data_IF_146767024971
#
_entry.id   IF_146767024971
#
_cell.length_a   1.000
_cell.length_b   1.000
_cell.length_c   1.000
_cell.angle_alpha   90.00
_cell.angle_beta   90.00
_cell.angle_gamma   90.00
#
_symmetry.space_group_name_H-M   'P 1'
#
loop_
_entity.id
_entity.type
_entity.pdbx_description
1 polymer ?
#
# COMPACT_ATOMS: atom_id res chain seq x y z
N UNK A 1 -63.84 -3.01 13.06
CA UNK A 1 -62.24 -3.88 12.48
C UNK A 1 -61.73 -2.43 12.36
N UNK A 2 -60.95 -2.36 13.08
CA UNK A 2 -59.88 -1.17 13.43
C UNK A 2 -58.77 -1.06 12.06
N UNK A 3 -58.60 0.02 11.03
CA UNK A 3 -57.52 -0.24 10.53
C UNK A 3 -56.07 0.16 11.23
N UNK A 4 -55.20 -0.76 11.41
CA UNK A 4 -54.11 -0.25 12.07
C UNK A 4 -52.91 0.42 10.99
N UNK A 5 -52.81 1.72 11.18
CA UNK A 5 -52.15 2.66 10.16
C UNK A 5 -51.03 2.28 10.90
N UNK A 6 -50.11 1.40 9.68
CA UNK A 6 -48.56 1.06 10.05
C UNK A 6 -47.66 2.31 9.32
N UNK A 7 -47.09 3.57 10.15
CA UNK A 7 -46.24 4.38 9.80
C UNK A 7 -44.77 3.81 9.42
N UNK A 8 -45.01 3.87 8.21
CA UNK A 8 -43.86 3.38 6.92
C UNK A 8 -42.30 4.32 7.30
N UNK A 9 -41.60 3.39 8.31
CA UNK A 9 -40.48 3.92 8.24
C UNK A 9 -39.43 4.42 7.61
N UNK A 10 -39.55 5.73 7.20
CA UNK A 10 -38.85 6.42 6.32
C UNK A 10 -37.24 5.68 6.66
N UNK A 11 -36.45 5.17 6.03
CA UNK A 11 -35.45 4.64 5.91
C UNK A 11 -34.65 5.76 5.80
N UNK A 12 -33.96 6.74 6.64
CA UNK A 12 -32.95 7.53 5.91
C UNK A 12 -32.14 6.91 4.68
N UNK A 13 -31.88 7.12 3.50
CA UNK A 13 -30.79 7.17 2.97
C UNK A 13 -29.69 7.26 3.60
N UNK A 14 -28.58 7.49 4.00
CA UNK A 14 -27.49 8.01 4.00
C UNK A 14 -26.28 8.06 3.10
N UNK A 15 -26.91 9.18 1.93
CA UNK A 15 -25.85 9.25 1.15
C UNK A 15 -24.39 9.15 1.59
N UNK A 16 -23.86 7.59 1.59
CA UNK A 16 -22.48 7.84 1.24
C UNK A 16 -21.75 8.49 0.27
N UNK A 17 -21.08 9.56 0.91
CA UNK A 17 -20.16 10.47 0.08
C UNK A 17 -19.39 9.67 -0.99
N UNK A 18 -19.87 9.69 -1.77
CA UNK A 18 -19.05 8.98 -3.25
C UNK A 18 -17.63 9.28 -2.55
N UNK A 19 -16.68 8.21 -2.43
CA UNK A 19 -14.74 9.04 -2.39
C UNK A 19 -14.65 8.62 -3.28
N UNK A 20 -13.67 9.96 -4.32
CA UNK A 20 -13.48 9.88 -5.37
C UNK A 20 -12.25 8.79 -5.18
N UNK A 21 -12.53 7.81 -5.96
CA UNK A 21 -11.68 6.78 -6.41
C UNK A 21 -10.09 7.51 -6.93
N UNK A 22 -9.17 7.57 -6.39
CA UNK A 22 -7.80 8.11 -6.79
C UNK A 22 -7.01 7.79 -7.31
N UNK A 23 -6.71 7.18 -8.57
CA UNK A 23 -5.65 6.56 -9.10
C UNK A 23 -4.37 7.37 -9.55
N UNK A 24 -3.27 7.28 -9.96
CA UNK A 24 -2.30 7.78 -10.68
C UNK A 24 -2.39 7.17 -11.61
N UNK A 25 -1.76 8.13 -12.86
CA UNK A 25 -2.04 7.55 -14.38
C UNK A 25 -0.81 7.46 -14.77
N UNK A 26 0.84 7.18 -14.08
CA UNK A 26 1.99 7.04 -14.54
C UNK A 26 2.08 5.89 -13.60
N UNK A 27 2.80 4.49 -14.02
CA UNK A 27 3.33 4.09 -12.97
C UNK A 27 4.54 4.29 -12.25
N UNK A 28 4.48 3.71 -11.31
CA UNK A 28 5.80 4.33 -10.38
C UNK A 28 5.52 6.04 -9.49
N UNK A 29 4.21 6.29 -10.23
CA UNK A 29 4.19 7.89 -9.75
C UNK A 29 3.72 8.16 -7.93
N UNK A 30 3.19 6.73 -7.48
CA UNK A 30 2.59 6.22 -6.19
C UNK A 30 2.81 4.80 -5.87
N UNK A 31 3.70 4.19 -5.24
CA UNK A 31 3.53 3.01 -4.69
C UNK A 31 3.12 2.95 -3.01
N UNK A 32 2.35 2.15 -3.14
CA UNK A 32 1.55 2.23 -1.60
C UNK A 32 2.59 0.81 -0.90
N UNK A 33 3.05 1.21 -0.08
CA UNK A 33 3.53 0.27 0.72
C UNK A 33 2.88 -0.02 2.78
N UNK A 34 3.11 -1.56 2.76
CA UNK A 34 2.74 -1.71 4.33
C UNK A 34 3.05 -3.12 4.51
N UNK A 35 3.40 -3.71 5.99
CA UNK A 35 3.30 -4.81 6.71
C UNK A 35 2.26 -5.41 7.07
N UNK A 36 1.71 -6.46 6.67
CA UNK A 36 0.59 -7.57 7.81
C UNK A 36 1.49 -8.31 8.15
N UNK A 37 1.31 -9.02 9.35
CA UNK A 37 1.17 -10.32 10.49
C UNK A 37 0.89 -11.57 9.36
N UNK A 38 1.34 -12.79 9.04
CA UNK A 38 0.67 -13.63 8.35
C UNK A 38 1.02 -14.64 9.85
N UNK A 39 1.80 -14.66 10.62
CA UNK A 39 1.81 -15.57 11.63
C UNK A 39 2.75 -15.47 12.86
N UNK A 40 3.07 -15.97 13.72
CA UNK A 40 3.94 -15.30 14.94
C UNK A 40 5.57 -15.36 14.43
N UNK A 41 5.82 -14.45 14.63
CA UNK A 41 7.75 -14.42 13.49
C UNK A 41 7.56 -14.42 12.03
N UNK A 42 6.53 -14.02 11.39
CA UNK A 42 6.15 -14.28 10.19
C UNK A 42 5.44 -12.72 9.19
N UNK A 43 5.86 -12.42 8.79
CA UNK A 43 5.53 -10.79 8.15
C UNK A 43 5.88 -10.70 6.78
N UNK A 44 4.69 -10.27 6.11
CA UNK A 44 4.67 -9.85 4.55
C UNK A 44 4.94 -8.69 4.60
N UNK A 45 5.48 -8.12 4.24
CA UNK A 45 6.15 -6.59 3.40
C UNK A 45 5.62 -6.86 1.93
N UNK A 46 4.65 -5.52 1.64
CA UNK A 46 4.21 -5.66 0.42
C UNK A 46 4.32 -4.26 -0.24
N UNK A 47 4.50 -3.82 -1.66
CA UNK A 47 4.67 -2.75 -1.90
C UNK A 47 3.61 -2.93 -2.97
N UNK A 48 2.89 -1.99 -3.29
CA UNK A 48 1.78 -2.11 -4.95
C UNK A 48 2.00 -0.42 -5.59
N UNK A 49 2.00 -0.65 -6.59
CA UNK A 49 1.71 0.72 -7.69
C UNK A 49 0.55 0.98 -7.70
N UNK A 50 0.38 2.24 -7.52
CA UNK A 50 -1.16 3.08 -7.33
C UNK A 50 -1.44 3.11 -8.94
N UNK A 51 -0.91 2.94 -9.43
CA UNK A 51 -1.62 2.95 -11.22
C UNK A 51 -1.74 1.69 -12.24
N UNK A 52 -0.80 0.89 -11.57
CA UNK A 52 -0.88 -0.61 -12.92
C UNK A 52 -1.64 -1.37 -11.60
N UNK A 53 -1.32 -1.77 -9.91
CA UNK A 53 -1.59 -2.75 -9.26
C UNK A 53 -0.24 -3.53 -9.67
N UNK A 54 0.30 -3.36 -10.11
CA UNK A 54 1.82 -4.41 -9.73
C UNK A 54 2.64 -4.28 -8.50
N UNK A 55 2.69 -5.55 -8.17
CA UNK A 55 3.27 -5.83 -6.48
C UNK A 55 4.39 -6.38 -6.04
N UNK A 56 5.20 -6.11 -5.05
CA UNK A 56 6.52 -6.73 -4.57
C UNK A 56 5.70 -7.20 -3.66
N UNK A 57 6.40 -8.60 -3.27
CA UNK A 57 6.20 -8.77 -2.12
C UNK A 57 7.45 -9.87 -1.36
N UNK A 58 7.27 -9.55 -0.11
CA UNK A 58 8.58 -10.46 0.67
C UNK A 58 8.86 -11.15 2.06
N UNK A 59 9.19 -11.81 2.86
CA UNK A 59 8.77 -12.39 3.87
C UNK A 59 9.64 -11.86 4.92
N UNK A 60 9.81 -11.76 6.13
CA UNK A 60 10.58 -11.28 6.91
C UNK A 60 10.23 -11.86 8.55
N UNK A 61 10.90 -12.30 9.36
CA UNK A 61 10.75 -12.46 11.02
C UNK A 61 10.57 -11.68 11.64
N UNK A 62 10.30 -10.23 11.12
CA UNK A 62 10.67 -9.12 12.43
C UNK A 62 9.92 -7.61 11.42
N UNK A 63 8.97 -6.73 11.63
CA UNK A 63 9.21 -5.56 11.37
C UNK A 63 10.32 -4.47 12.00
N UNK A 64 11.13 -4.54 11.01
CA UNK A 64 11.99 -3.38 11.34
C UNK A 64 12.87 -2.57 10.39
N UNK A 65 13.50 -1.51 10.77
CA UNK A 65 14.42 -0.98 9.71
C UNK A 65 14.83 -1.44 8.90
N UNK A 66 16.01 -2.12 9.82
CA UNK A 66 17.01 -3.14 8.42
C UNK A 66 15.63 -4.04 7.36
N UNK A 67 14.90 -4.34 7.68
CA UNK A 67 13.95 -5.28 6.60
C UNK A 67 13.15 -4.31 5.83
N UNK A 68 12.41 -3.30 6.04
CA UNK A 68 12.67 -2.18 5.32
C UNK A 68 12.79 -1.98 4.44
N UNK A 69 14.49 -1.64 4.67
CA UNK A 69 15.69 -1.25 3.42
C UNK A 69 16.01 -2.21 2.78
N UNK A 70 15.98 -3.62 3.11
CA UNK A 70 16.14 -4.62 2.39
C UNK A 70 15.00 -4.85 1.41
N UNK A 71 13.61 -4.84 2.51
CA UNK A 71 12.58 -4.93 1.28
C UNK A 71 12.76 -3.49 0.19
N UNK A 72 12.96 -2.04 0.35
CA UNK A 72 13.05 -1.42 -0.55
C UNK A 72 13.88 -1.40 -1.85
N UNK A 73 15.37 -2.12 -1.36
CA UNK A 73 16.17 -2.77 -2.33
C UNK A 73 15.37 -3.71 -3.51
N UNK A 74 14.96 -4.57 -2.92
CA UNK A 74 13.84 -5.34 -3.74
C UNK A 74 12.81 -4.92 -4.71
N UNK A 75 12.31 -3.73 -4.11
CA UNK A 75 11.49 -3.40 -5.02
C UNK A 75 12.23 -2.37 -6.09
N UNK A 76 13.05 -1.47 -5.97
CA UNK A 76 13.54 -1.24 -6.92
C UNK A 76 14.49 -2.16 -7.65
N UNK A 77 14.76 -3.15 -7.43
CA UNK A 77 15.05 -4.18 -8.48
C UNK A 77 14.39 -5.11 -8.75
N UNK A 78 13.34 -5.26 -8.67
CA UNK A 78 12.11 -6.14 -9.27
C UNK A 78 10.83 -5.64 -9.91
N UNK A 79 10.91 -3.99 -9.44
CA UNK A 79 9.51 -3.32 -9.71
C UNK A 79 9.90 -2.85 -11.66
N UNK A 80 9.11 -3.04 -12.41
CA UNK A 80 10.01 -2.59 -13.78
C UNK A 80 9.43 -0.57 -14.02
N UNK A 81 9.36 -0.62 -12.89
CA UNK A 81 9.43 0.98 -12.91
C UNK A 81 9.90 1.76 -11.93
N UNK A 82 10.74 3.50 -11.90
CA UNK A 82 11.53 4.06 -11.12
C UNK A 82 9.92 4.48 -9.88
N UNK A 83 10.24 4.02 -8.59
CA UNK A 83 9.29 4.80 -7.56
C UNK A 83 9.90 6.33 -7.23
N UNK A 84 8.69 6.76 -7.66
CA UNK A 84 8.75 8.65 -7.65
C UNK A 84 8.15 8.89 -6.04
N UNK A 85 7.65 7.91 -5.78
CA UNK A 85 6.82 7.93 -4.12
C UNK A 85 6.50 7.34 -3.37
N UNK A 86 6.99 6.92 -2.39
CA UNK A 86 6.30 5.15 -1.51
C UNK A 86 5.06 6.12 -0.50
N UNK A 87 4.21 5.54 -0.50
CA UNK A 87 3.18 5.79 0.89
C UNK A 87 2.88 4.64 1.78
N UNK A 88 3.11 4.97 3.01
CA UNK A 88 3.52 3.99 3.93
C UNK A 88 2.20 4.30 5.29
N UNK A 89 1.92 3.54 5.76
CA UNK A 89 1.05 3.74 7.10
C UNK A 89 1.98 4.25 7.92
N UNK A 90 1.83 4.67 9.20
CA UNK A 90 2.50 5.18 10.34
C UNK A 90 3.72 4.26 11.14
N UNK A 91 3.40 2.68 10.75
CA UNK A 91 4.46 1.76 11.16
C UNK A 91 5.88 2.67 11.61
N UNK A 92 6.53 2.39 12.89
CA UNK A 92 7.84 2.86 13.25
C UNK A 92 9.04 2.63 12.46
N UNK A 93 8.99 1.04 11.68
CA UNK A 93 10.08 0.55 10.58
C UNK A 93 9.99 1.38 9.26
N UNK A 94 9.34 1.76 9.15
CA UNK A 94 9.29 3.16 7.84
C UNK A 94 9.28 4.23 8.36
N UNK A 95 9.44 4.53 9.60
CA UNK A 95 10.02 6.51 10.25
C UNK A 95 11.13 6.00 10.78
N UNK A 96 12.03 5.12 10.89
CA UNK A 96 13.55 5.11 11.42
C UNK A 96 14.57 6.45 10.32
N UNK A 97 15.04 6.97 10.31
CA UNK A 97 15.81 7.38 10.35
C UNK A 97 16.90 7.15 9.48
N UNK A 98 17.18 5.76 8.88
CA UNK A 98 18.06 5.75 7.78
C UNK A 98 17.23 4.89 6.72
N UNK A 99 15.86 4.70 7.06
CA UNK A 99 15.18 4.56 5.97
C UNK A 99 14.96 5.55 5.35
N UNK A 100 14.41 6.66 5.85
CA UNK A 100 13.68 8.35 5.38
C UNK A 100 15.11 8.64 4.55
N UNK A 101 16.19 8.69 4.60
CA UNK A 101 17.61 9.23 4.55
C UNK A 101 18.09 8.28 3.22
N UNK A 102 17.59 6.91 2.83
CA UNK A 102 17.44 6.02 1.81
C UNK A 102 17.35 6.18 1.24
N UNK A 103 15.65 6.91 1.11
CA UNK A 103 14.73 7.32 0.52
C UNK A 103 14.99 8.70 -0.61
N UNK A 104 15.54 9.75 0.48
CA UNK A 104 15.75 11.00 0.04
C UNK A 104 17.54 10.73 -0.74
N UNK A 105 18.11 9.72 -0.53
CA UNK A 105 19.30 9.66 -1.41
C UNK A 105 19.41 9.03 -2.92
N UNK A 106 17.85 8.79 -2.81
CA UNK A 106 17.14 7.61 -4.53
C UNK A 106 16.41 8.67 -4.68
N UNK A 107 16.26 9.62 -4.25
CA UNK A 107 15.19 10.83 -4.70
C UNK A 107 13.78 10.29 -4.65
N UNK A 108 13.41 9.49 -3.70
CA UNK A 108 11.59 9.18 -3.91
C UNK A 108 11.86 9.89 -2.52
N UNK A 109 10.20 10.34 -2.84
CA UNK A 109 9.42 10.93 -1.99
C UNK A 109 8.67 10.12 -1.36
N UNK A 110 9.06 10.48 0.27
CA UNK A 110 8.21 9.79 1.63
C UNK A 110 6.86 9.97 1.71
N UNK A 111 5.65 9.52 2.03
CA UNK A 111 4.52 10.23 1.96
C UNK A 111 3.82 9.60 3.13
N UNK A 112 3.78 9.58 4.54
CA UNK A 112 3.36 8.50 5.08
C UNK A 112 1.61 9.14 5.25
N UNK A 113 0.64 8.60 4.94
CA UNK A 113 -1.05 8.64 5.20
C UNK A 113 -0.83 9.89 6.76
N UNK A 114 -1.80 10.20 6.46
CA UNK A 114 -2.11 11.28 7.65
C UNK A 114 -3.06 10.14 8.72
N UNK A 115 -2.84 10.78 9.85
CA UNK A 115 -3.47 10.36 10.66
C UNK A 115 -4.74 9.93 10.53
N UNK A 116 -5.39 8.94 11.12
CA UNK A 116 -7.22 8.76 10.62
C UNK A 116 -7.84 8.74 9.51
N UNK A 117 -6.77 8.64 8.51
CA UNK A 117 -7.32 7.97 6.77
C UNK A 117 -6.79 6.86 5.79
N UNK A 118 -7.51 5.68 6.82
CA UNK A 118 -7.03 4.37 6.19
C UNK A 118 -7.29 4.20 4.99
N UNK A 119 -8.47 5.10 4.76
CA UNK A 119 -8.76 4.57 2.97
C UNK A 119 -7.98 5.27 2.13
N UNK A 120 -6.70 6.09 2.58
CA UNK A 120 -5.55 5.77 1.61
C UNK A 120 -4.73 4.67 1.02
N UNK A 121 -4.80 4.02 2.12
CA UNK A 121 -3.71 2.72 2.02
C UNK A 121 -4.69 1.25 1.48
N UNK A 122 -5.48 1.72 0.75
CA UNK A 122 -6.62 0.68 0.73
C UNK A 122 -6.44 -0.44 -0.80
N UNK A 123 -5.35 0.00 -0.99
CA UNK A 123 -5.01 -0.42 -2.41
C UNK A 123 -3.73 -2.05 -2.06
N UNK A 124 -2.97 -1.48 -1.09
CA UNK A 124 -1.99 -1.94 -0.06
C UNK A 124 -2.84 -3.83 0.31
N UNK A 125 -3.69 -3.13 1.17
CA UNK A 125 -4.56 -3.57 2.18
C UNK A 125 -5.39 -4.95 1.30
N UNK A 126 -5.88 -4.04 0.19
CA UNK A 126 -6.74 -5.20 -0.54
C UNK A 126 -5.53 -6.22 -1.35
N UNK A 127 -4.60 -5.68 -1.69
CA UNK A 127 -3.50 -6.80 -2.50
C UNK A 127 -3.26 -7.95 -1.25
N UNK A 128 -3.21 -7.07 0.13
CA UNK A 128 -2.60 -8.51 1.39
C UNK A 128 -4.10 -9.40 1.73
N UNK A 129 -4.99 -8.68 1.35
CA UNK A 129 -6.56 -9.46 1.51
C UNK A 129 -6.50 -10.34 0.29
N UNK A 130 -5.68 -10.24 -0.54
CA UNK A 130 -5.59 -11.16 -1.68
C UNK A 130 -4.75 -12.59 -1.32
N UNK A 131 -3.68 -12.02 -1.23
CA UNK A 131 -2.65 -12.62 -0.43
C UNK A 131 -3.00 -13.77 0.55
N UNK A 132 -3.71 -13.34 1.56
CA UNK A 132 -4.29 -13.84 2.24
C UNK A 132 -5.61 -15.10 1.97
N UNK A 133 -6.39 -14.60 0.84
CA UNK A 133 -7.08 -15.41 0.37
C UNK A 133 -7.23 -16.59 -0.53
N UNK A 134 -6.07 -16.23 -1.55
CA UNK A 134 -6.03 -17.04 -2.19
C UNK A 134 -4.50 -17.57 -2.64
N UNK A 135 -3.27 -17.20 -1.89
CA UNK A 135 -2.02 -17.71 -1.72
C UNK A 135 -2.22 -18.50 -0.31
N UNK A 136 -2.16 -17.40 0.62
CA UNK A 136 -1.76 -18.25 2.38
C UNK A 136 -2.73 -19.44 2.70
N UNK A 137 -3.94 -19.05 2.15
CA UNK A 137 -4.79 -20.61 2.17
C UNK A 137 -4.85 -21.78 1.52
N UNK A 138 -3.95 -21.94 0.60
CA UNK A 138 -3.46 -22.93 0.12
C UNK A 138 -2.46 -23.47 0.20
N UNK A 139 -1.17 -22.82 1.21
CA UNK A 139 -0.16 -22.92 1.17
C UNK A 139 0.31 -23.45 3.05
N UNK A 140 1.23 -24.66 3.21
CA UNK A 140 1.67 -24.56 4.33
C UNK A 140 2.76 -23.27 4.60
N UNK A 141 2.25 -22.47 5.57
CA UNK A 141 3.57 -21.53 6.20
C UNK A 141 4.71 -21.89 6.96
N UNK A 142 4.47 -23.03 7.42
CA UNK A 142 5.79 -23.82 7.82
C UNK A 142 7.11 -24.04 7.07
N UNK A 143 6.14 -24.28 5.62
CA UNK A 143 7.04 -24.91 4.30
C UNK A 143 8.39 -23.88 4.13
N UNK A 144 9.41 -24.44 4.25
CA UNK A 144 10.83 -23.67 4.09
C UNK A 144 11.42 -23.46 2.50
N UNK A 145 10.01 -24.04 1.56
CA UNK A 145 9.49 -23.38 0.52
C UNK A 145 8.76 -22.08 0.06
N UNK A 146 8.67 -21.30 1.21
CA UNK A 146 7.28 -20.98 1.29
C UNK A 146 7.63 -19.90 0.81
N UNK A 147 8.92 -18.84 0.63
CA UNK A 147 9.48 -17.90 -0.02
C UNK A 147 9.87 -18.33 -1.61
N UNK A 148 9.65 -19.01 -1.80
CA UNK A 148 10.03 -19.50 -3.60
C UNK A 148 8.72 -19.63 -3.74
N UNK A 149 7.96 -20.12 -3.38
CA UNK A 149 6.22 -20.09 -3.61
C UNK A 149 5.50 -18.95 -3.24
N UNK A 150 6.04 -18.25 -2.73
CA UNK A 150 5.56 -16.56 -2.86
C UNK A 150 6.21 -15.89 -4.19
N UNK A 151 7.26 -15.78 -4.27
CA UNK A 151 7.89 -15.34 -5.19
C UNK A 151 7.16 -15.41 -6.46
N UNK A 152 6.52 -17.31 -6.90
CA UNK A 152 6.04 -17.18 -7.66
C UNK A 152 4.59 -17.39 -8.04
N UNK A 153 3.92 -17.04 -7.00
CA UNK A 153 2.53 -16.39 -6.79
C UNK A 153 2.87 -14.81 -6.86
N UNK A 154 3.45 -14.47 -6.82
CA UNK A 154 3.85 -12.59 -7.18
C UNK A 154 4.03 -12.75 -8.94
N UNK A 155 4.54 -13.50 -9.22
CA UNK A 155 4.94 -13.45 -10.23
C UNK A 155 3.58 -14.11 -11.18
N UNK A 156 2.62 -14.88 -10.80
CA UNK A 156 1.24 -14.88 -11.13
C UNK A 156 0.20 -13.69 -11.25
N UNK A 157 0.57 -13.33 -9.62
CA UNK A 157 -0.21 -12.21 -9.85
C UNK A 157 -0.04 -10.71 -10.85
N UNK A 158 1.13 -10.81 -11.10
CA UNK A 158 1.76 -9.40 -11.77
C UNK A 158 1.16 -9.91 -13.27
N UNK A 159 1.56 -11.08 -13.57
CA UNK A 159 1.75 -11.41 -14.97
C UNK A 159 0.38 -12.26 -15.50
N UNK A 160 -0.53 -13.32 -14.79
CA UNK A 160 -1.16 -13.99 -14.57
C UNK A 160 -3.16 -13.52 -14.39
N UNK A 161 -3.16 -13.03 -13.45
CA UNK A 161 -4.04 -12.65 -12.99
C UNK A 161 -4.78 -11.36 -12.78
N UNK A 162 -6.41 -11.90 -13.68
CA UNK A 162 -6.88 -10.06 -14.00
C UNK A 162 -7.26 -9.62 -13.03
N UNK A 163 -7.47 -8.46 -13.00
CA UNK A 163 -7.73 -7.52 -12.14
C UNK A 163 -9.54 -6.91 -12.57
N UNK A 164 -10.39 -6.99 -11.89
CA UNK A 164 -11.56 -6.01 -11.92
C UNK A 164 -11.28 -4.53 -12.14
N UNK A 165 -10.16 -4.20 -11.52
CA UNK A 165 -9.69 -2.49 -11.15
C UNK A 165 -9.24 -2.11 -12.36
N UNK A 166 -8.65 -3.02 -13.51
CA UNK A 166 -8.01 -2.74 -14.51
C UNK A 166 -8.43 -3.16 -15.54
N UNK A 167 -10.00 -3.34 -16.15
CA UNK A 167 -10.87 -3.52 -17.13
C UNK A 167 -10.57 -5.33 -17.26
N UNK A 168 -10.07 -6.26 -16.21
CA UNK A 168 -9.61 -7.50 -16.48
C UNK A 168 -8.35 -8.09 -16.91
N UNK A 169 -7.84 -6.78 -17.28
CA UNK A 169 -6.24 -6.58 -17.46
C UNK A 169 -5.45 -7.36 -16.59
N UNK A 170 -4.22 -7.91 -16.39
CA UNK A 170 -2.79 -8.05 -15.14
C UNK A 170 -2.14 -6.77 -15.07
N UNK A 171 -1.49 -6.98 -14.24
CA UNK A 171 -0.88 -5.53 -13.78
C UNK A 171 0.28 -5.38 -14.47
N UNK A 172 0.88 -6.79 -15.42
CA UNK A 172 1.71 -6.49 -16.13
C UNK A 172 1.38 -5.89 -17.26
N UNK A 173 0.45 -6.28 -18.28
CA UNK A 173 -0.20 -5.88 -19.07
C UNK A 173 -0.67 -4.39 -19.08
N UNK A 174 -1.37 -4.28 -18.14
CA UNK A 174 -1.52 -2.52 -17.69
C UNK A 174 0.00 -1.75 -17.51
N UNK A 175 1.44 -2.29 -17.32
CA UNK A 175 2.36 -1.61 -17.29
C UNK A 175 2.98 -1.60 -18.91
N UNK A 176 2.83 -2.30 -19.62
CA UNK A 176 3.00 -2.13 -21.01
C UNK A 176 2.39 -1.61 -21.78
N UNK A 177 0.98 -1.33 -21.59
CA UNK A 177 0.13 -0.07 -22.35
C UNK A 177 0.64 1.09 -21.93
N UNK A 178 1.12 1.61 -20.68
CA UNK A 178 1.71 2.83 -20.27
C UNK A 178 3.59 2.99 -20.18
N UNK A 179 3.77 1.94 -20.38
CA UNK A 179 5.10 2.07 -20.25
C UNK A 179 5.83 3.47 -21.14
N UNK A 180 5.19 3.81 -22.14
CA UNK A 180 6.10 4.62 -23.18
C UNK A 180 5.84 5.99 -22.22
N UNK A 181 4.59 6.37 -21.39
CA UNK A 181 3.85 7.46 -20.32
C UNK A 181 5.62 7.61 -18.93
N UNK A 182 6.03 6.93 -19.18
CA UNK A 182 6.86 6.43 -17.75
C UNK A 182 7.67 7.55 -17.75
N UNK A 183 8.36 8.92 -16.68
CA UNK A 183 9.43 9.74 -17.23
C UNK A 183 10.43 8.57 -17.09
N UNK A 184 11.73 9.49 -17.90
CA UNK A 184 13.12 8.79 -17.59
C UNK A 184 13.63 9.33 -16.17
N UNK A 185 14.59 8.32 -15.63
CA UNK A 185 15.13 8.63 -14.11
C UNK A 185 15.79 10.10 -13.66
N UNK A 186 16.21 10.43 -15.27
CA UNK A 186 17.11 12.05 -15.01
C UNK A 186 15.46 12.79 -14.70
N UNK A 187 14.65 12.60 -15.59
CA UNK A 187 13.51 13.50 -15.10
C UNK A 187 13.02 13.76 -14.06
N UNK A 188 12.51 12.56 -13.58
CA UNK A 188 12.28 12.42 -11.96
C UNK A 188 13.04 12.72 -11.08
N UNK A 189 14.44 12.75 -11.30
CA UNK A 189 15.60 13.19 -10.19
C UNK A 189 15.39 14.77 -10.07
N UNK A 190 15.33 15.43 -12.07
CA UNK A 190 14.83 17.09 -11.36
C UNK A 190 13.90 17.29 -11.19
N UNK A 191 12.42 16.43 -10.70
CA UNK A 191 11.58 17.02 -10.21
C UNK A 191 11.16 16.91 -8.70
N UNK A 192 12.56 16.20 -8.68
CA UNK A 192 12.78 16.07 -7.13
C UNK A 192 13.28 17.19 -6.62
N UNK A 193 12.79 18.13 -5.06
CA UNK A 193 13.44 19.18 -4.73
C UNK A 193 13.63 18.84 -3.13
N UNK A 194 14.74 18.65 -3.10
CA UNK A 194 15.29 18.04 -2.03
C UNK A 194 15.13 18.78 -0.55
N UNK A 195 14.93 20.52 -0.83
CA UNK A 195 14.73 20.93 -0.09
C UNK A 195 13.18 21.51 0.55
N UNK A 196 12.55 20.33 -0.09
CA UNK A 196 10.54 20.18 0.34
C UNK A 196 10.97 18.62 0.89
N UNK A 197 12.19 18.05 0.44
CA UNK A 197 11.94 16.78 1.03
C UNK A 197 12.92 16.71 2.96
N UNK A 198 11.53 17.07 3.79
CA UNK A 198 12.27 17.11 5.33
C UNK A 198 11.96 15.54 6.03
N UNK A 199 13.05 15.32 7.22
CA UNK A 199 12.15 14.15 7.68
C UNK A 199 11.36 14.15 8.49
N UNK A 200 10.08 13.46 8.07
CA UNK A 200 8.81 13.64 9.26
C UNK A 200 9.27 12.59 10.07
N UNK A 201 8.93 13.06 11.32
CA UNK A 201 8.66 12.70 12.55
C UNK A 201 7.41 12.20 13.43
N UNK A 202 7.56 10.68 13.52
CA UNK A 202 6.02 10.31 14.09
C UNK A 202 5.61 10.69 15.34
N UNK A 203 4.94 11.85 15.61
CA UNK A 203 4.50 12.41 16.51
C UNK A 203 3.81 11.69 17.43
N UNK A 204 4.16 10.51 17.98
CA UNK A 204 3.26 9.66 18.92
C UNK A 204 2.14 10.22 20.26
N UNK A 205 2.71 11.40 20.55
CA UNK A 205 2.35 12.33 21.50
C UNK A 205 0.58 12.75 21.24
N UNK A 206 0.91 13.73 20.17
CA UNK A 206 0.06 14.29 19.46
C UNK A 206 -1.41 13.13 18.45
N UNK A 207 -0.64 11.98 18.25
CA UNK A 207 -1.34 11.29 17.57
C UNK A 207 -2.20 10.13 18.74
N UNK A 208 -2.05 10.49 19.91
CA UNK A 208 -2.42 9.52 21.42
C UNK A 208 -3.51 10.79 21.61
N UNK A 209 -3.05 11.83 21.72
CA UNK A 209 -4.51 13.08 22.02
C UNK A 209 -5.28 13.15 21.35
N UNK A 210 -5.15 12.95 20.06
CA UNK A 210 -6.24 13.39 18.97
C UNK A 210 -6.95 12.10 18.66
N UNK A 211 -6.40 10.86 19.16
CA UNK A 211 -7.33 9.84 19.41
C UNK A 211 -8.31 9.92 20.97
N UNK A 212 -7.99 10.39 21.72
CA UNK A 212 -8.12 10.86 22.79
C UNK A 212 -9.23 11.76 22.42
N UNK A 213 -9.26 12.88 22.34
CA UNK A 213 -10.61 13.68 21.59
C UNK A 213 -11.44 13.15 20.97
N UNK A 214 -11.15 12.69 20.01
CA UNK A 214 -11.97 11.47 18.81
C UNK A 214 -12.97 11.33 20.21
N UNK A 215 -12.46 9.80 21.01
CA UNK A 215 -13.51 9.38 22.01
C UNK A 215 -14.11 10.09 22.89
N UNK A 216 -13.85 11.47 22.92
CA UNK A 216 -14.81 12.24 23.72
C UNK A 216 -16.27 12.90 22.59
N UNK A 217 -15.60 12.90 21.28
CA UNK A 217 -16.79 13.36 20.61
C UNK A 217 -17.64 12.15 20.06
N UNK A 218 -17.93 11.23 20.58
CA UNK A 218 -18.58 10.11 19.97
C UNK A 218 -19.23 9.43 21.51
N UNK A 219 -19.34 9.75 22.15
CA UNK A 219 -20.20 9.42 23.92
C UNK A 219 -20.68 11.16 23.91
#
# INVERSE_FOLDING_TARGET
MKKHDVSLLRIKRHYRKQIKRYNCKVPGERVQMDVCKISSGLYQYTAIDDCTRYKVIALYSRRTSKNTLDFLKQLRERAPFHCQRIQTDRGQEFFAYEVQECLKEWKIKFRPIKPFSPHLNGKVERAQRTDLDEFYSSVNIKDHELQVKLRDWEEYYNKQRPHSSLQGKTPWEKYKELEKTIPCLSEIQKNYISSKETFVMQNYKHDQELKSLQKYKTS
#
